data_IF_422970718000
#
_entry.id   IF_422970718000
#
_cell.length_a   1.000
_cell.length_b   1.000
_cell.length_c   1.000
_cell.angle_alpha   90.00
_cell.angle_beta   90.00
_cell.angle_gamma   90.00
#
_symmetry.space_group_name_H-M   'P 1'
#
loop_
_entity.id
_entity.type
_entity.pdbx_description
1 polymer ?
#
# COMPACT_ATOMS: atom_id res chain seq x y z
N UNK A 1 -13.46 -21.63 7.07
CA UNK A 1 -12.94 -20.58 6.95
C UNK A 1 -11.67 -20.86 6.23
N UNK A 2 -11.31 -21.04 5.56
CA UNK A 2 -9.99 -21.17 4.77
C UNK A 2 -9.31 -19.91 4.26
N UNK A 3 -7.94 -19.74 5.67
CA UNK A 3 -7.53 -18.59 5.80
C UNK A 3 -6.23 -18.68 4.63
N UNK A 4 -6.44 -18.47 3.22
CA UNK A 4 -5.46 -18.36 2.38
C UNK A 4 -4.47 -17.29 2.21
N UNK A 5 -3.15 -17.73 3.05
CA UNK A 5 -2.38 -17.01 3.47
C UNK A 5 -1.30 -17.33 2.16
N UNK A 6 -0.79 -16.79 1.59
CA UNK A 6 0.22 -16.56 0.26
C UNK A 6 1.42 -15.77 0.95
N UNK A 7 2.45 -15.86 1.73
CA UNK A 7 3.73 -14.95 2.03
C UNK A 7 4.27 -15.30 1.14
N UNK A 8 4.79 -13.99 0.27
CA UNK A 8 5.57 -13.21 -0.97
C UNK A 8 6.77 -12.53 -0.35
N UNK A 9 7.61 -12.70 -0.04
CA UNK A 9 8.43 -11.80 0.01
C UNK A 9 8.66 -11.14 -0.96
N UNK A 10 9.11 -9.54 -0.88
CA UNK A 10 9.30 -8.20 -1.21
C UNK A 10 10.45 -7.56 -0.51
N UNK A 11 11.59 -7.31 -1.78
CA UNK A 11 12.89 -6.83 -1.04
C UNK A 11 12.55 -5.47 -1.18
N UNK A 12 13.12 -4.95 -0.16
CA UNK A 12 13.42 -3.25 0.15
C UNK A 12 14.86 -2.55 0.79
N UNK A 13 15.31 -1.94 -0.31
CA UNK A 13 16.05 -0.82 0.22
C UNK A 13 15.89 -0.36 1.42
N UNK A 14 16.62 -0.52 2.16
CA UNK A 14 16.42 0.36 3.69
C UNK A 14 16.59 1.74 3.38
N UNK A 15 17.61 2.39 2.86
CA UNK A 15 18.45 3.68 2.36
C UNK A 15 17.05 4.46 1.90
N UNK A 16 16.25 3.96 1.34
CA UNK A 16 15.39 4.91 -0.01
C UNK A 16 14.14 5.29 1.09
N UNK A 17 13.47 6.45 0.54
CA UNK A 17 11.82 6.96 1.53
C UNK A 17 11.01 6.12 0.98
N UNK A 18 9.79 6.03 2.14
CA UNK A 18 8.68 5.24 2.34
C UNK A 18 8.17 4.82 0.66
N UNK A 19 7.57 6.13 -0.31
CA UNK A 19 7.08 5.78 -1.84
C UNK A 19 8.01 5.14 -2.48
N UNK A 20 9.52 4.90 -2.25
CA UNK A 20 10.83 4.24 -3.32
C UNK A 20 10.22 2.38 -2.78
N UNK A 21 10.29 2.58 -1.47
CA UNK A 21 9.76 0.97 -1.41
C UNK A 21 8.25 0.36 -1.08
N UNK A 22 7.33 0.97 -1.02
CA UNK A 22 5.81 0.73 -1.50
C UNK A 22 5.85 0.58 -3.61
N UNK A 23 6.68 1.33 -3.80
CA UNK A 23 7.08 1.35 -5.57
C UNK A 23 7.51 0.14 -5.98
N UNK A 24 8.54 -0.36 -5.01
CA UNK A 24 9.21 -1.42 -5.75
C UNK A 24 8.50 -2.49 -5.09
N UNK A 25 7.66 -2.69 -4.12
CA UNK A 25 6.77 -3.61 -3.70
C UNK A 25 5.98 -4.23 -4.42
N UNK A 26 5.25 -2.82 -4.94
CA UNK A 26 4.08 -3.30 -5.90
C UNK A 26 4.52 -3.49 -7.52
N UNK A 27 5.55 -2.70 -7.88
CA UNK A 27 6.35 -3.11 -8.83
C UNK A 27 6.55 -5.27 -8.97
N UNK A 28 7.18 -5.11 -7.96
CA UNK A 28 7.47 -6.97 -7.71
C UNK A 28 5.98 -7.56 -7.90
N UNK A 29 5.06 -7.35 -6.82
CA UNK A 29 3.67 -8.25 -6.71
C UNK A 29 3.06 -8.15 -8.43
N UNK A 30 3.23 -7.01 -8.89
CA UNK A 30 2.70 -6.77 -10.44
C UNK A 30 3.25 -7.60 -11.09
N UNK A 31 4.72 -8.04 -11.28
CA UNK A 31 5.35 -8.54 -12.31
C UNK A 31 5.23 -10.38 -11.63
N UNK A 32 4.74 -10.69 -10.71
CA UNK A 32 4.32 -12.12 -10.45
C UNK A 32 3.10 -11.94 -11.12
N UNK A 33 1.84 -11.08 -11.50
CA UNK A 33 0.45 -11.52 -11.79
C UNK A 33 -0.67 -10.94 -10.58
N UNK A 34 0.20 -10.30 -9.11
CA UNK A 34 -0.80 -10.06 -8.25
C UNK A 34 -1.08 -8.38 -8.20
N UNK A 35 -2.55 -8.11 -9.18
CA UNK A 35 -2.59 -7.07 -10.09
C UNK A 35 -3.63 -6.44 -8.97
N UNK A 36 -4.28 -6.92 -7.44
CA UNK A 36 -5.15 -6.59 -6.62
C UNK A 36 -4.73 -6.15 -5.46
N UNK A 37 -3.66 -4.72 -5.10
CA UNK A 37 -2.89 -4.85 -3.68
C UNK A 37 -3.35 -3.72 -2.93
N UNK A 38 -3.26 -4.16 -1.73
CA UNK A 38 -3.72 -3.17 -0.47
C UNK A 38 -2.30 -3.57 -0.08
N UNK A 39 -2.12 -1.84 0.25
CA UNK A 39 -1.04 -1.54 1.35
C UNK A 39 -2.05 -1.47 2.59
N UNK A 40 -1.09 -1.93 3.76
CA UNK A 40 -1.89 -1.42 5.08
C UNK A 40 -0.72 -0.93 6.27
N UNK A 41 -1.04 0.36 6.84
CA UNK A 41 -0.45 0.77 7.92
C UNK A 41 -0.66 -0.22 9.40
N UNK A 42 1.13 -0.53 9.54
CA UNK A 42 0.40 -1.24 10.89
C UNK A 42 0.58 -0.51 11.75
N UNK A 43 0.58 0.94 11.76
CA UNK A 43 0.61 1.76 13.42
C UNK A 43 -0.76 2.23 13.02
N UNK A 44 -1.82 2.34 12.88
CA UNK A 44 -2.88 2.66 12.65
C UNK A 44 -4.32 1.83 13.28
N UNK A 45 -4.12 2.32 14.62
CA UNK A 45 -5.20 1.27 15.53
C UNK A 45 -6.49 1.35 15.09
N UNK A 46 -6.81 2.38 14.27
CA UNK A 46 -8.39 2.66 14.33
C UNK A 46 -8.83 2.20 13.13
N UNK A 47 -7.85 1.03 12.07
CA UNK A 47 -8.17 0.09 11.26
C UNK A 47 -9.10 -1.37 11.57
N UNK A 48 -10.37 -1.06 11.81
CA UNK A 48 -11.18 -2.19 12.49
C UNK A 48 -11.30 -2.88 10.84
N UNK A 49 -12.21 -4.61 10.95
CA UNK A 49 -12.42 -5.13 10.11
C UNK A 49 -13.10 -4.40 8.89
N UNK A 50 -14.30 -3.78 8.66
CA UNK A 50 -14.69 -3.26 8.42
C UNK A 50 -14.06 -2.34 6.83
N UNK A 51 -13.23 -1.74 6.79
CA UNK A 51 -12.49 -0.62 6.69
C UNK A 51 -11.52 -1.48 5.54
N UNK A 52 -11.56 -2.75 5.87
CA UNK A 52 -10.74 -3.62 4.71
C UNK A 52 -11.58 -4.46 3.97
N UNK A 53 -13.23 -4.78 4.39
CA UNK A 53 -13.66 -5.09 3.54
C UNK A 53 -14.44 -4.08 2.41
N UNK A 54 -13.92 -2.97 2.88
CA UNK A 54 -14.41 -1.63 1.94
C UNK A 54 -13.26 -1.19 0.76
N UNK A 55 -12.05 -1.23 1.54
CA UNK A 55 -10.80 -1.59 0.34
C UNK A 55 -10.68 -2.26 -0.69
N UNK A 56 -11.63 -3.90 0.15
CA UNK A 56 -11.30 -4.73 -0.79
C UNK A 56 -12.90 -4.86 -2.26
N UNK A 57 -13.68 -4.43 -1.36
CA UNK A 57 -14.59 -4.13 -2.35
C UNK A 57 -14.75 -2.69 -3.82
N UNK A 58 -14.24 -1.87 -2.99
CA UNK A 58 -14.02 -0.83 -3.85
C UNK A 58 -12.46 -1.46 -5.17
N UNK A 59 -12.41 -2.88 -5.24
CA UNK A 59 -11.81 -3.23 -6.82
C UNK A 59 -12.81 -2.81 -7.41
N UNK A 60 -13.52 -2.71 -7.55
CA UNK A 60 -14.38 -2.81 -9.17
C UNK A 60 -15.07 -1.11 -9.32
N UNK A 61 -14.66 -0.04 -8.48
CA UNK A 61 -15.06 0.54 -8.21
C UNK A 61 -14.29 2.03 -8.89
N UNK A 62 -12.64 1.74 -8.54
CA UNK A 62 -11.91 2.78 -9.19
C UNK A 62 -10.35 1.98 -9.28
N UNK A 63 -9.74 2.64 -9.83
CA UNK A 63 -8.33 2.12 -10.02
C UNK A 63 -7.34 2.47 -8.91
N UNK A 64 -7.46 3.20 -8.00
CA UNK A 64 -6.74 3.64 -6.70
C UNK A 64 -7.92 4.03 -5.76
N UNK A 65 -7.23 3.76 -4.61
CA UNK A 65 -8.03 4.18 -3.51
C UNK A 65 -6.89 4.41 -2.07
N UNK A 66 -7.67 5.62 -1.75
CA UNK A 66 -6.42 6.14 -0.54
C UNK A 66 -7.04 6.60 0.90
N UNK A 67 -7.16 5.86 1.72
CA UNK A 67 -7.57 6.21 3.19
C UNK A 67 -7.02 7.09 4.09
N UNK A 68 -7.01 8.72 3.99
CA UNK A 68 -5.83 9.68 4.85
C UNK A 68 -6.21 9.16 6.45
N UNK A 69 -5.33 9.74 6.61
CA UNK A 69 -5.25 9.70 8.17
C UNK A 69 -5.25 11.02 8.76
N UNK A 70 -5.73 10.97 9.73
CA UNK A 70 -5.51 12.88 10.44
C UNK A 70 -4.66 13.67 10.42
N UNK A 71 -3.34 12.90 10.52
CA UNK A 71 -1.97 13.47 10.47
C UNK A 71 -1.82 13.82 8.69
N UNK A 72 -2.75 13.64 7.76
CA UNK A 72 -2.40 13.78 6.74
C UNK A 72 -1.72 12.77 5.77
N UNK A 73 -1.47 11.68 6.82
CA UNK A 73 -0.48 10.44 6.21
C UNK A 73 -1.58 9.19 5.08
N UNK A 74 -1.18 8.34 4.98
CA UNK A 74 -2.50 7.01 4.70
C UNK A 74 -1.93 6.27 5.49
N UNK A 75 -3.40 5.35 5.81
CA UNK A 75 -3.69 4.40 6.52
C UNK A 75 -4.11 3.40 5.74
N UNK A 76 -4.76 3.53 4.44
CA UNK A 76 -4.81 2.47 3.47
C UNK A 76 -4.04 2.85 2.03
N UNK A 77 -3.79 2.17 1.52
CA UNK A 77 -3.56 2.41 -0.26
C UNK A 77 -3.86 1.16 -0.69
N UNK A 78 -4.63 1.28 -1.35
CA UNK A 78 -5.38 0.26 -2.43
C UNK A 78 -5.46 0.55 -4.37
N UNK A 79 -4.97 -0.56 -5.04
CA UNK A 79 -4.41 -0.61 -6.09
C UNK A 79 -5.06 -2.00 -7.44
N UNK A 80 -5.61 -1.48 -8.10
CA UNK A 80 -5.47 -2.24 -9.14
C UNK A 80 -4.78 -2.33 -10.63
N UNK A 81 -3.83 -1.07 -10.48
CA UNK A 81 -2.93 -0.54 -11.40
C UNK A 81 -1.62 -0.77 -10.95
N UNK A 82 -0.48 -0.27 -11.81
CA UNK A 82 0.98 -0.09 -11.14
C UNK A 82 0.67 1.60 -10.75
N UNK A 83 0.97 1.89 -9.76
CA UNK A 83 1.15 3.33 -8.91
C UNK A 83 1.80 3.93 -9.43
N UNK A 84 1.33 5.26 -10.11
CA UNK A 84 2.00 6.38 -10.76
C UNK A 84 2.89 6.90 -9.62
N UNK A 85 4.02 7.25 -10.26
CA UNK A 85 5.30 7.89 -9.40
C UNK A 85 4.72 8.50 -7.92
N UNK A 86 5.20 6.92 -7.04
CA UNK A 86 5.42 7.41 -5.73
C UNK A 86 6.51 8.04 -5.36
N UNK A 87 7.24 7.90 -6.19
CA UNK A 87 8.58 8.24 -5.20
C UNK A 87 9.20 9.99 -5.15
N UNK A 88 8.05 10.88 -5.87
CA UNK A 88 7.83 12.24 -5.87
C UNK A 88 6.58 12.66 -4.81
N UNK A 89 5.86 12.13 -4.34
CA UNK A 89 5.28 12.40 -2.93
C UNK A 89 6.00 12.59 -1.96
N UNK A 90 5.35 13.61 -0.59
CA UNK A 90 6.38 13.57 0.34
C UNK A 90 6.27 13.03 1.60
N UNK A 91 6.27 11.73 1.05
CA UNK A 91 6.14 10.70 1.95
C UNK A 91 7.45 10.89 3.59
N UNK A 92 6.43 11.24 4.36
CA UNK A 92 7.01 11.92 5.71
C UNK A 92 8.17 12.75 5.15
N UNK A 93 8.83 13.31 5.87
CA UNK A 93 10.01 14.34 6.61
C UNK A 93 10.91 13.77 6.21
N UNK A 94 12.41 13.59 5.12
CA UNK A 94 13.32 13.41 5.06
C UNK A 94 14.27 13.02 6.19
N UNK A 95 14.60 11.86 6.52
CA UNK A 95 15.28 11.69 7.96
C UNK A 95 17.09 11.95 7.33
N UNK A 96 17.06 13.22 8.35
CA UNK A 96 18.27 14.62 8.37
C UNK A 96 19.21 13.49 7.95
N UNK A 97 20.11 13.32 7.08
CA UNK A 97 21.62 13.29 7.14
C UNK A 97 22.57 13.80 8.11
#
# INVERSE_FOLDING_TARGET
MAKISKTIDGQVTPEVNLGHRLQAIGLQLWERGLNRIIFLATDAPMLAPDHYEEASRAFDESDFLFSLALDRGVTIMRSNKVWADMMRLPWSKPVRS
#
